data_IF_563031698202
#
_entry.id   IF_563031698202
#
_cell.length_a   1.000
_cell.length_b   1.000
_cell.length_c   1.000
_cell.angle_alpha   90.00
_cell.angle_beta   90.00
_cell.angle_gamma   90.00
#
_symmetry.space_group_name_H-M   'P 1'
#
loop_
_entity.id
_entity.type
_entity.pdbx_description
1 polymer ?
#
# COMPACT_ATOMS: atom_id res chain seq x y z
N UNK A 1 32.70 -3.68 -53.54
CA UNK A 1 31.55 -2.83 -53.62
C UNK A 1 31.29 -3.66 -52.16
N UNK A 2 31.53 -3.36 -51.29
CA UNK A 2 31.24 -3.60 -50.05
C UNK A 2 30.07 -3.25 -49.65
N UNK A 3 28.75 -3.95 -50.06
CA UNK A 3 27.18 -3.62 -49.21
C UNK A 3 27.44 -3.08 -47.89
N UNK A 4 27.49 -1.66 -47.41
CA UNK A 4 27.40 -1.41 -46.16
C UNK A 4 26.75 -1.97 -45.58
N UNK A 5 26.71 -2.38 -44.08
CA UNK A 5 25.48 -2.93 -43.36
C UNK A 5 24.43 -1.92 -43.27
N UNK A 6 23.26 -2.55 -43.33
CA UNK A 6 21.89 -1.83 -43.22
C UNK A 6 22.03 -0.65 -41.92
N UNK A 7 22.02 0.35 -42.05
CA UNK A 7 21.62 1.08 -41.06
C UNK A 7 20.13 1.58 -40.95
N UNK A 8 19.63 0.62 -39.35
CA UNK A 8 18.63 1.11 -39.14
C UNK A 8 18.47 2.74 -38.80
N UNK A 9 17.18 3.37 -38.97
CA UNK A 9 16.88 4.32 -38.37
C UNK A 9 15.70 4.31 -37.30
N UNK A 10 16.35 5.08 -36.39
CA UNK A 10 15.63 4.99 -35.16
C UNK A 10 14.31 5.06 -35.37
N UNK A 11 13.02 4.51 -34.59
CA UNK A 11 14.00 3.84 -33.48
C UNK A 11 13.72 2.12 -33.73
N UNK A 12 14.17 2.18 -34.93
CA UNK A 12 14.24 0.48 -35.02
C UNK A 12 15.21 -0.24 -35.56
N UNK A 13 15.49 -1.31 -35.17
CA UNK A 13 16.98 -2.21 -35.20
C UNK A 13 16.55 -3.58 -36.19
N UNK A 14 17.68 -4.45 -36.96
CA UNK A 14 17.85 -5.69 -36.67
C UNK A 14 18.06 -6.35 -35.89
N UNK A 15 17.50 -7.29 -34.70
CA UNK A 15 17.67 -7.85 -34.00
C UNK A 15 17.65 -9.06 -34.26
N UNK A 16 17.61 -9.57 -35.16
CA UNK A 16 17.72 -10.80 -35.32
C UNK A 16 19.03 -11.29 -36.70
N UNK A 17 19.55 -9.99 -36.73
CA UNK A 17 20.28 -9.97 -37.45
C UNK A 17 20.66 -11.09 -39.28
N UNK A 18 19.26 -10.48 -39.77
CA UNK A 18 18.98 -11.34 -40.87
C UNK A 18 18.57 -10.29 -41.94
N UNK A 19 19.78 -9.90 -42.79
CA UNK A 19 19.32 -9.00 -43.79
C UNK A 19 18.40 -8.79 -44.63
N UNK A 20 17.70 -9.98 -44.84
CA UNK A 20 16.47 -10.18 -45.70
C UNK A 20 15.35 -9.77 -45.17
N UNK A 21 14.98 -8.99 -43.67
CA UNK A 21 13.86 -9.17 -42.95
C UNK A 21 13.96 -7.51 -42.71
N UNK A 22 15.83 -6.81 -42.74
CA UNK A 22 15.76 -5.37 -42.44
C UNK A 22 15.46 -5.13 -41.11
N UNK A 23 15.05 -4.23 -40.67
CA UNK A 23 15.18 -3.40 -39.46
C UNK A 23 13.84 -3.52 -39.12
N UNK A 24 13.21 -4.87 -38.51
CA UNK A 24 12.06 -4.97 -37.63
C UNK A 24 11.90 -4.83 -36.34
N UNK A 25 12.66 -4.87 -35.93
CA UNK A 25 11.83 -4.73 -34.48
C UNK A 25 12.13 -3.18 -33.79
N UNK A 26 11.17 -2.96 -33.53
CA UNK A 26 10.82 -1.31 -32.63
C UNK A 26 11.20 -1.68 -31.43
N UNK A 27 12.12 -0.58 -31.19
CA UNK A 27 13.07 -0.08 -29.71
C UNK A 27 12.72 0.48 -28.78
N UNK A 28 11.11 0.88 -28.89
CA UNK A 28 9.69 1.54 -28.38
C UNK A 28 9.26 0.69 -27.95
N UNK A 29 9.55 -0.85 -27.06
CA UNK A 29 8.91 -1.81 -26.41
C UNK A 29 9.15 -2.12 -24.89
N UNK A 30 8.53 -2.46 -24.26
CA UNK A 30 9.32 -2.97 -22.49
C UNK A 30 10.35 -3.92 -22.91
N UNK A 31 10.26 -4.56 -24.21
CA UNK A 31 10.78 -6.15 -24.20
C UNK A 31 12.16 -5.69 -24.71
N UNK A 32 12.79 -4.62 -25.53
CA UNK A 32 13.43 -3.91 -26.64
C UNK A 32 14.18 -2.23 -26.27
N UNK A 33 13.76 -2.08 -24.69
CA UNK A 33 13.87 -0.82 -24.37
C UNK A 33 15.02 0.39 -24.85
N UNK A 34 15.02 1.38 -26.19
CA UNK A 34 16.55 1.80 -26.42
C UNK A 34 17.37 0.29 -27.33
N UNK A 35 16.96 -0.40 -27.10
CA UNK A 35 18.04 -1.74 -27.73
C UNK A 35 17.47 -3.08 -28.04
N UNK A 36 18.02 -4.01 -28.80
CA UNK A 36 17.55 -5.32 -28.42
C UNK A 36 18.28 -6.22 -27.66
N UNK A 37 16.54 -6.38 -27.00
CA UNK A 37 16.86 -7.30 -25.74
C UNK A 37 17.07 -6.81 -24.53
N UNK A 38 16.84 -5.28 -24.48
CA UNK A 38 16.42 -4.23 -23.47
C UNK A 38 15.33 -4.15 -22.55
N UNK A 39 15.44 -5.54 -21.96
CA UNK A 39 13.63 -5.44 -21.28
C UNK A 39 13.71 -4.62 -20.04
N UNK A 40 12.40 -3.84 -20.03
CA UNK A 40 12.43 -2.77 -18.45
C UNK A 40 11.38 -4.06 -17.55
N UNK A 41 12.38 -3.31 -16.46
CA UNK A 41 11.55 -3.97 -15.42
C UNK A 41 10.88 -3.96 -14.86
N UNK A 42 10.08 -4.78 -13.93
CA UNK A 42 8.47 -5.09 -13.67
C UNK A 42 7.90 -3.69 -13.13
N UNK A 43 7.05 -2.93 -14.13
CA UNK A 43 5.82 -2.16 -13.42
C UNK A 43 6.67 -0.52 -14.35
N UNK A 44 7.99 -0.76 -15.30
CA UNK A 44 8.21 0.16 -15.90
C UNK A 44 7.69 0.26 -17.15
N UNK A 45 7.58 1.53 -17.94
CA UNK A 45 7.22 1.67 -19.49
C UNK A 45 8.25 2.38 -20.13
N UNK A 46 8.58 1.93 -21.43
CA UNK A 46 9.76 2.34 -22.72
C UNK A 46 9.04 3.24 -22.84
N UNK A 47 9.65 4.64 -22.93
CA UNK A 47 9.56 5.69 -23.07
C UNK A 47 10.57 6.73 -24.45
N UNK A 48 10.24 7.15 -24.75
CA UNK A 48 10.73 8.08 -25.60
C UNK A 48 10.86 9.39 -25.69
N UNK A 49 12.33 10.04 -25.25
CA UNK A 49 12.43 11.62 -24.66
C UNK A 49 13.33 12.05 -25.50
N UNK A 50 13.40 13.42 -25.25
CA UNK A 50 14.89 13.95 -26.07
C UNK A 50 16.10 13.64 -25.63
N UNK A 51 16.13 13.02 -24.73
CA UNK A 51 17.29 12.62 -24.27
C UNK A 51 17.83 10.79 -24.58
N UNK A 52 16.19 10.02 -25.34
CA UNK A 52 16.82 8.83 -25.89
C UNK A 52 15.56 7.83 -25.41
N UNK A 53 15.20 6.97 -25.81
CA UNK A 53 14.33 5.39 -25.62
C UNK A 53 15.22 5.18 -24.24
N UNK A 54 13.91 5.24 -23.05
CA UNK A 54 14.99 4.44 -21.76
C UNK A 54 13.52 4.11 -20.73
N UNK A 55 13.71 2.88 -20.32
CA UNK A 55 12.84 2.16 -19.50
C UNK A 55 12.28 3.27 -18.29
N UNK A 56 11.38 3.86 -18.17
CA UNK A 56 11.01 4.82 -16.75
C UNK A 56 9.76 4.28 -16.37
N UNK A 57 9.61 4.77 -14.68
CA UNK A 57 8.44 4.54 -13.88
C UNK A 57 7.04 5.10 -14.92
N UNK A 58 5.91 4.77 -14.66
CA UNK A 58 4.92 5.33 -14.98
C UNK A 58 4.71 7.10 -13.95
N UNK A 59 4.05 8.22 -14.61
CA UNK A 59 3.89 9.20 -13.72
C UNK A 59 3.64 9.18 -12.58
N UNK A 60 3.93 9.97 -11.42
CA UNK A 60 3.59 9.72 -9.68
C UNK A 60 4.38 8.36 -9.44
N UNK A 61 5.04 7.30 -10.00
CA UNK A 61 5.85 6.55 -9.43
C UNK A 61 7.25 6.23 -9.31
N UNK A 62 8.05 5.90 -8.38
CA UNK A 62 9.34 6.21 -8.15
C UNK A 62 9.85 4.67 -8.13
N UNK A 63 10.85 4.75 -9.06
CA UNK A 63 11.69 3.44 -9.18
C UNK A 63 12.48 3.14 -7.23
N UNK A 64 11.69 1.64 -6.60
CA UNK A 64 12.37 1.48 -5.70
C UNK A 64 13.28 0.08 -5.64
N UNK A 65 14.39 0.16 -5.69
CA UNK A 65 14.94 -0.96 -6.31
C UNK A 65 14.68 -1.53 -7.32
N UNK A 66 13.69 -2.83 -7.98
CA UNK A 66 13.53 -3.89 -9.19
C UNK A 66 12.17 -2.86 -9.35
N UNK A 67 11.17 -1.80 -8.44
CA UNK A 67 9.69 -2.00 -8.96
C UNK A 67 9.57 -0.36 -8.85
N UNK A 68 8.86 -0.18 -9.60
CA UNK A 68 8.03 1.01 -9.46
C UNK A 68 6.91 1.22 -8.20
N UNK A 69 6.82 2.07 -7.67
CA UNK A 69 5.98 1.91 -6.74
C UNK A 69 5.46 3.78 -6.29
N UNK A 70 4.53 3.56 -5.73
CA UNK A 70 3.38 5.21 -5.28
C UNK A 70 3.74 5.43 -4.00
N UNK A 71 4.81 6.11 -4.04
CA UNK A 71 5.72 6.73 -2.38
C UNK A 71 3.82 7.48 -1.48
N UNK A 72 3.54 7.66 -2.46
CA UNK A 72 2.04 8.31 -1.61
C UNK A 72 0.96 7.51 -1.24
N UNK A 73 1.31 6.42 -1.27
CA UNK A 73 0.25 5.06 -1.01
C UNK A 73 0.52 3.92 -0.70
N UNK A 74 1.86 3.54 -1.29
CA UNK A 74 2.13 2.72 -0.73
C UNK A 74 3.16 2.30 0.81
N UNK A 75 2.55 1.25 1.58
CA UNK A 75 2.86 1.44 2.76
C UNK A 75 3.84 0.89 3.28
N UNK A 76 4.54 0.07 2.03
CA UNK A 76 5.66 -0.05 2.19
C UNK A 76 7.33 0.50 1.69
N UNK A 77 6.58 1.81 1.28
CA UNK A 77 7.62 2.67 0.57
C UNK A 77 7.28 4.06 0.79
N UNK A 78 6.32 4.45 1.92
CA UNK A 78 5.64 5.32 2.22
C UNK A 78 6.56 6.68 2.16
N UNK A 79 6.22 7.84 1.56
CA UNK A 79 7.11 9.09 1.45
C UNK A 79 8.73 8.68 0.97
N UNK A 80 9.29 7.77 0.71
CA UNK A 80 10.64 7.11 0.63
C UNK A 80 10.85 6.16 0.52
N UNK A 81 11.41 5.63 -0.99
CA UNK A 81 11.95 4.25 -0.81
C UNK A 81 12.45 3.45 0.50
N UNK A 82 11.60 2.24 0.60
CA UNK A 82 12.06 1.50 1.77
C UNK A 82 11.56 1.96 3.23
N UNK A 83 10.63 3.20 3.07
CA UNK A 83 10.63 3.69 4.20
C UNK A 83 8.95 3.12 4.70
N UNK A 84 9.00 2.00 5.58
CA UNK A 84 7.90 1.12 5.70
C UNK A 84 7.22 1.52 6.77
N UNK A 85 5.93 1.83 6.88
CA UNK A 85 4.73 2.42 8.37
C UNK A 85 4.56 1.18 8.74
N UNK A 86 4.87 -0.33 8.77
CA UNK A 86 4.66 -1.37 9.50
C UNK A 86 5.54 -1.80 10.49
N UNK A 87 6.65 -0.78 10.86
CA UNK A 87 7.89 -0.41 11.52
C UNK A 87 7.02 0.07 12.86
N UNK A 88 6.41 0.56 13.07
CA UNK A 88 6.09 1.42 14.14
C UNK A 88 4.71 0.31 15.03
N UNK A 89 5.72 0.00 15.99
CA UNK A 89 5.30 -1.70 17.00
C UNK A 89 3.70 -1.68 17.13
N UNK A 90 2.93 -2.42 16.72
CA UNK A 90 1.65 -2.38 16.44
C UNK A 90 0.87 -3.74 16.67
N UNK A 91 -0.36 -3.84 17.55
CA UNK A 91 -0.63 -4.89 17.82
C UNK A 91 -1.68 -5.28 16.68
N UNK A 92 -2.07 -6.62 16.09
CA UNK A 92 -2.76 -7.45 15.37
C UNK A 92 -4.19 -6.31 15.63
N UNK A 93 -4.47 -5.49 15.93
CA UNK A 93 -6.00 -4.54 16.19
C UNK A 93 -5.76 -3.13 15.57
N UNK A 94 -4.38 -2.82 14.58
CA UNK A 94 -4.22 -1.48 14.26
C UNK A 94 -4.20 -1.99 12.55
N UNK A 95 -4.66 -0.56 11.95
CA UNK A 95 -4.02 -0.70 10.51
C UNK A 95 -3.81 0.53 10.35
N UNK A 96 -2.44 0.15 9.60
CA UNK A 96 -1.24 1.19 9.16
C UNK A 96 -1.77 1.62 7.70
N UNK A 97 -1.69 2.63 7.31
CA UNK A 97 -2.09 2.84 6.24
C UNK A 97 -1.16 4.44 5.80
N UNK A 98 -0.25 4.10 4.23
CA UNK A 98 -0.06 5.33 3.91
C UNK A 98 -0.88 6.48 3.23
N UNK A 99 -0.73 7.74 3.70
CA UNK A 99 -1.71 8.69 3.29
C UNK A 99 -0.88 9.96 2.86
N UNK A 100 -0.57 10.52 1.46
CA UNK A 100 0.03 11.26 0.93
C UNK A 100 1.76 11.51 1.46
N UNK A 101 2.20 10.00 1.73
CA UNK A 101 3.83 9.81 1.81
C UNK A 101 3.77 9.99 3.18
N UNK A 102 2.98 9.92 4.47
CA UNK A 102 2.53 10.18 5.45
C UNK A 102 2.07 8.82 6.12
N UNK A 103 2.75 7.89 7.29
CA UNK A 103 2.36 6.99 7.67
C UNK A 103 1.06 7.44 9.30
N UNK A 104 -0.11 6.67 8.63
CA UNK A 104 -1.02 6.91 9.75
C UNK A 104 -1.29 5.81 10.27
N UNK A 105 -1.65 5.49 11.59
CA UNK A 105 -2.33 4.50 12.13
C UNK A 105 -4.02 4.70 12.96
N UNK A 106 -4.84 3.57 12.69
CA UNK A 106 -5.88 3.67 13.17
C UNK A 106 -6.52 2.63 13.98
N UNK A 107 -7.16 2.56 14.68
CA UNK A 107 -7.51 1.49 15.23
C UNK A 107 -8.91 0.45 14.55
N UNK A 108 -8.67 -0.87 14.37
CA UNK A 108 -9.83 -1.48 13.96
C UNK A 108 -11.05 -0.84 14.34
N UNK A 109 -12.26 -1.31 13.73
CA UNK A 109 -13.20 -1.39 14.49
C UNK A 109 -13.59 -2.35 15.61
N UNK A 110 -14.32 -1.80 16.38
CA UNK A 110 -14.54 -2.57 17.81
C UNK A 110 -13.31 -2.41 18.94
N UNK A 111 -12.00 -1.98 18.36
CA UNK A 111 -10.84 -1.48 18.97
C UNK A 111 -10.53 -0.10 19.62
N UNK A 112 -9.71 0.52 20.36
CA UNK A 112 -9.17 1.59 20.73
C UNK A 112 -8.26 2.05 21.97
N UNK A 113 -7.20 2.77 21.28
CA UNK A 113 -5.97 2.92 21.43
C UNK A 113 -6.77 4.17 22.93
N UNK A 114 -7.24 3.36 24.20
CA UNK A 114 -7.70 4.25 24.75
C UNK A 114 -6.72 4.84 25.98
N UNK A 115 -5.20 5.12 26.36
CA UNK A 115 -4.61 5.75 26.90
C UNK A 115 -3.54 6.44 26.08
N UNK A 116 -3.86 6.57 24.78
CA UNK A 116 -2.86 7.18 23.94
C UNK A 116 -2.08 7.45 23.96
N UNK A 117 -0.75 6.23 24.51
CA UNK A 117 0.26 5.27 23.85
C UNK A 117 0.22 4.70 22.24
N UNK A 118 0.51 5.73 21.33
CA UNK A 118 0.89 4.86 20.21
C UNK A 118 1.92 4.01 20.17
N UNK A 119 2.29 3.48 20.94
CA UNK A 119 3.57 2.43 21.32
C UNK A 119 2.70 1.40 21.12
N UNK A 120 1.88 1.35 22.16
CA UNK A 120 0.92 -0.23 22.36
C UNK A 120 -0.08 -0.87 21.58
N UNK A 121 -0.35 0.66 20.82
CA UNK A 121 -1.60 1.04 19.68
C UNK A 121 -2.68 0.72 20.19
N UNK A 122 -3.77 -0.15 19.69
CA UNK A 122 -5.50 -0.38 20.00
C UNK A 122 -5.03 -1.91 20.84
N UNK A 123 -5.12 -1.26 22.38
CA UNK A 123 -5.15 -2.43 23.35
C UNK A 123 -6.61 -2.84 23.64
N UNK A 124 -7.26 -2.05 23.59
CA UNK A 124 -8.48 -2.05 24.19
C UNK A 124 -9.96 -2.86 23.32
N UNK A 125 -10.46 -3.66 23.79
CA UNK A 125 -11.78 -4.54 22.75
C UNK A 125 -13.00 -3.25 23.01
N UNK A 126 -13.39 -2.14 22.77
CA UNK A 126 -14.52 -1.84 22.58
C UNK A 126 -15.94 -2.25 22.65
N UNK A 127 -15.63 -3.34 22.11
CA UNK A 127 -17.26 -4.34 21.76
C UNK A 127 -17.20 -5.27 23.15
N UNK A 128 -16.84 -5.14 24.25
CA UNK A 128 -16.72 -6.53 25.18
C UNK A 128 -16.40 -5.80 26.64
N UNK A 129 -15.56 -4.75 26.21
CA UNK A 129 -14.69 -4.17 27.44
C UNK A 129 -16.13 -2.97 28.65
N UNK A 130 -16.01 -3.74 29.64
CA UNK A 130 -17.30 -2.99 30.35
C UNK A 130 -16.92 -0.81 30.40
N UNK A 131 -15.54 -0.67 31.07
CA UNK A 131 -15.15 0.66 31.05
C UNK A 131 -14.95 0.78 29.77
N UNK A 132 -14.84 0.62 28.46
CA UNK A 132 -14.66 1.41 27.41
C UNK A 132 -15.58 0.77 26.41
N UNK A 133 -17.19 0.68 27.09
CA UNK A 133 -17.41 0.10 26.04
C UNK A 133 -18.59 0.93 24.67
N UNK A 134 -17.87 0.77 23.52
CA UNK A 134 -18.21 1.20 22.22
C UNK A 134 -17.55 2.33 22.20
N UNK A 135 -16.95 3.31 23.49
CA UNK A 135 -15.54 3.88 23.26
C UNK A 135 -14.78 4.43 24.49
N UNK A 136 -13.99 4.60 24.49
CA UNK A 136 -12.75 4.73 25.71
C UNK A 136 -13.43 5.66 26.24
N UNK A 137 -13.27 4.96 28.06
CA UNK A 137 -13.74 5.79 28.72
C UNK A 137 -15.50 5.38 29.31
N UNK A 138 -16.47 5.40 27.87
CA UNK A 138 -17.24 4.64 28.26
C UNK A 138 -18.38 3.72 29.01
N UNK A 139 -17.94 4.04 30.27
CA UNK A 139 -18.35 2.91 31.39
C UNK A 139 -19.81 2.75 31.50
N UNK A 140 -20.06 1.50 31.52
CA UNK A 140 -21.17 0.35 31.75
C UNK A 140 -21.76 0.55 33.13
N UNK A 141 -22.95 0.66 33.88
CA UNK A 141 -22.93 0.27 35.15
C UNK A 141 -22.59 -0.97 36.00
N UNK A 142 -21.70 -1.17 36.47
CA UNK A 142 -21.06 -2.11 37.34
C UNK A 142 -22.02 -2.72 38.22
N UNK A 143 -22.80 -1.36 38.83
CA UNK A 143 -23.45 -1.90 40.13
C UNK A 143 -24.73 -2.31 39.71
N UNK A 144 -25.09 -2.09 38.73
CA UNK A 144 -26.62 -2.29 37.77
C UNK A 144 -26.30 -3.86 36.99
N UNK A 145 -24.89 -4.44 36.95
CA UNK A 145 -24.37 -5.54 36.84
C UNK A 145 -24.25 -5.21 35.01
N UNK A 146 -24.31 -4.38 34.36
CA UNK A 146 -24.46 -4.30 32.87
C UNK A 146 -23.34 -4.83 32.09
N UNK A 147 -23.42 -5.76 31.28
CA UNK A 147 -22.05 -6.34 30.68
C UNK A 147 -22.22 -5.33 29.49
N UNK A 148 -20.80 -5.25 28.55
CA UNK A 148 -20.28 -4.46 27.20
C UNK A 148 -20.70 -5.92 26.20
N UNK A 149 -22.09 -5.50 25.17
CA UNK A 149 -22.44 -6.55 24.37
C UNK A 149 -22.05 -5.20 22.99
N UNK A 150 -21.37 -5.74 22.45
CA UNK A 150 -21.43 -5.34 20.77
C UNK A 150 -21.17 -4.00 20.92
N UNK A 151 -19.94 -3.15 22.15
CA UNK A 151 -20.30 -1.75 22.02
C UNK A 151 -21.52 -1.16 22.74
N UNK A 152 -22.07 -1.71 22.90
CA UNK A 152 -23.30 -1.38 23.81
C UNK A 152 -23.54 -1.93 25.47
N UNK A 153 -23.75 -1.46 26.35
CA UNK A 153 -24.35 -1.31 27.47
C UNK A 153 -25.51 -1.91 27.60
N UNK A 154 -25.58 -3.43 27.92
CA UNK A 154 -26.91 -4.04 27.57
C UNK A 154 -27.55 -3.90 29.04
N UNK A 155 -29.05 -3.55 28.71
CA UNK A 155 -30.07 -3.17 29.96
C UNK A 155 -29.79 -4.81 30.15
N UNK A 156 -30.08 -5.27 31.87
CA UNK A 156 -30.47 -6.61 32.18
C UNK A 156 -32.30 -6.31 31.98
N UNK A 157 -32.46 -7.09 31.38
CA UNK A 157 -33.91 -7.59 31.37
C UNK A 157 -34.78 -7.90 32.85
N UNK A 158 -34.90 -7.39 33.61
CA UNK A 158 -35.49 -7.85 35.12
C UNK A 158 -35.83 -9.17 34.93
N UNK A 159 -35.81 -10.11 35.15
CA UNK A 159 -36.02 -11.29 35.34
C UNK A 159 -37.73 -11.32 35.97
N UNK A 160 -38.63 -12.43 35.47
CA UNK A 160 -39.77 -12.54 35.95
C UNK A 160 -39.87 -12.75 37.88
N UNK A 161 -40.02 -11.33 37.99
CA UNK A 161 -40.33 -10.87 39.62
C UNK A 161 -39.29 -10.16 40.21
N UNK A 162 -38.56 -9.24 39.09
CA UNK A 162 -37.88 -7.91 39.70
C UNK A 162 -38.82 -7.29 39.60
N UNK A 163 -39.16 -6.39 40.36
CA UNK A 163 -39.93 -5.22 40.92
C UNK A 163 -38.77 -3.96 40.38
N UNK A 164 -39.05 -3.19 39.41
CA UNK A 164 -38.46 -1.53 39.43
C UNK A 164 -38.33 -1.02 40.73
N UNK A 165 -37.19 -0.42 41.65
CA UNK A 165 -38.15 0.11 42.73
C UNK A 165 -37.04 1.81 42.71
#
# INVERSE_FOLDING_TARGET
>A
SECGHLKCLEPYADCDQVESNGCETSLITDDNCGACGAACLPGQICVERSSGIQCLCPPGQTLCGSSCVDLATDPYHCGACFSSCLVLGINENNVTTCNYGSCTTSCRQGWGDCNGDPSDGCEVNLSSDQRHCGACGNECDALAGQPCIGGQCAVHACGEGEEAR
#
